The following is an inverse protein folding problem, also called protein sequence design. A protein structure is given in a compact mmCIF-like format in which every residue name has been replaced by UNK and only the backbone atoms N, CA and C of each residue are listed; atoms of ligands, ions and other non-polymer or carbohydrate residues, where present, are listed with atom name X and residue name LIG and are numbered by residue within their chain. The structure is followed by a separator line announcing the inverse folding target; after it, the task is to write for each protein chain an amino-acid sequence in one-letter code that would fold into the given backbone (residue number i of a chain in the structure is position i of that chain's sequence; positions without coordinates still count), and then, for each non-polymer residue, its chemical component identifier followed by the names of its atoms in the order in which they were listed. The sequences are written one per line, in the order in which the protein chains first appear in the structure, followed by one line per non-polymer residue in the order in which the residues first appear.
data_IF_925795259258
#
_entry.id   IF_925795259258
#
_cell.length_a   1.000
_cell.length_b   1.000
_cell.length_c   1.000
_cell.angle_alpha   90.00
_cell.angle_beta   90.00
_cell.angle_gamma   90.00
#
_symmetry.space_group_name_H-M   'P 1'
#
loop_
_entity.id
_entity.type
_entity.pdbx_description
1 polymer ?
#
# COMPACT_ATOMS: atom_id res chain seq x y z
N UNK A 1 1.11 34.44 41.24
CA UNK A 1 0.48 33.41 40.36
C UNK A 1 1.28 33.62 39.15
N UNK A 2 2.34 34.28 38.71
CA UNK A 2 3.18 34.09 37.16
C UNK A 2 3.61 32.55 37.00
N UNK A 3 3.56 31.26 38.12
CA UNK A 3 4.43 30.30 38.01
C UNK A 3 3.69 29.27 37.16
N UNK A 4 2.55 29.72 37.14
CA UNK A 4 1.36 28.12 36.12
C UNK A 4 1.63 28.43 34.60
N UNK A 5 2.08 29.86 34.32
CA UNK A 5 2.10 29.95 32.65
C UNK A 5 2.96 29.35 32.32
N UNK A 6 4.37 29.58 32.79
CA UNK A 6 5.69 28.44 32.17
C UNK A 6 5.88 27.15 32.28
N UNK A 7 4.72 26.59 33.18
CA UNK A 7 4.79 24.76 33.30
C UNK A 7 3.87 24.32 31.90
N UNK A 8 2.85 25.11 31.81
CA UNK A 8 2.00 24.86 30.40
C UNK A 8 2.62 24.79 29.06
N UNK A 9 3.13 25.82 28.83
CA UNK A 9 4.23 26.06 27.72
C UNK A 9 5.64 24.94 27.67
N UNK A 10 5.86 24.33 28.83
CA UNK A 10 6.73 23.05 28.94
C UNK A 10 6.03 21.80 28.56
N UNK A 11 4.66 21.51 29.02
CA UNK A 11 3.76 20.18 28.89
C UNK A 11 3.25 20.35 27.38
N UNK A 12 2.95 21.59 27.33
CA UNK A 12 2.46 21.45 25.74
C UNK A 12 3.64 21.42 24.64
N UNK A 13 4.87 21.86 24.94
CA UNK A 13 6.03 21.50 23.99
C UNK A 13 6.21 19.61 24.01
N UNK A 14 5.88 19.05 24.80
CA UNK A 14 6.32 17.48 24.84
C UNK A 14 5.51 16.94 24.78
N UNK A 15 3.97 17.15 25.04
CA UNK A 15 3.18 16.35 24.18
C UNK A 15 2.70 17.05 22.81
N UNK A 16 3.07 17.64 21.94
CA UNK A 16 3.55 17.81 20.51
C UNK A 16 4.33 17.24 19.85
N UNK A 17 5.69 16.72 20.69
CA UNK A 17 6.48 16.49 19.87
C UNK A 17 6.73 14.59 20.37
N UNK A 18 5.52 14.08 21.07
CA UNK A 18 5.26 12.92 21.56
C UNK A 18 3.99 12.21 20.28
N UNK A 19 3.19 13.42 20.06
CA UNK A 19 2.69 13.50 19.44
C UNK A 19 2.72 12.98 17.70
N UNK A 20 4.26 13.95 17.50
CA UNK A 20 4.78 14.06 15.90
C UNK A 20 5.53 12.28 15.85
N UNK A 21 6.17 12.16 17.19
CA UNK A 21 7.15 11.10 17.36
C UNK A 21 5.70 9.54 16.96
N UNK A 22 4.72 9.91 17.32
CA UNK A 22 3.78 8.47 17.34
C UNK A 22 3.57 8.52 15.97
N UNK A 23 3.47 9.61 14.89
CA UNK A 23 3.10 9.49 13.42
C UNK A 23 3.73 8.62 12.75
N UNK A 24 4.94 8.56 13.11
CA UNK A 24 5.88 8.22 12.21
C UNK A 24 6.01 6.61 13.07
N UNK A 25 5.68 6.01 13.87
CA UNK A 25 5.51 4.83 14.04
C UNK A 25 4.53 3.92 13.98
N UNK A 26 3.60 4.40 13.23
CA UNK A 26 2.66 3.74 12.51
C UNK A 26 3.04 4.06 10.60
N UNK A 27 3.78 3.19 10.50
CA UNK A 27 4.10 3.42 8.83
C UNK A 27 2.98 2.72 7.99
N UNK A 28 2.15 4.41 8.17
CA UNK A 28 1.41 4.54 6.98
C UNK A 28 1.95 5.20 5.78
N UNK A 29 2.70 4.28 4.98
CA UNK A 29 3.12 4.83 3.28
C UNK A 29 1.78 4.84 2.55
N UNK A 30 1.50 6.10 2.58
CA UNK A 30 0.32 6.34 1.92
C UNK A 30 0.30 5.23 0.58
N UNK A 31 -0.42 4.44 -0.26
CA UNK A 31 -1.19 4.48 -0.91
C UNK A 31 -0.57 5.29 -2.41
N UNK A 32 -0.04 4.06 -3.02
CA UNK A 32 0.32 4.23 -4.68
C UNK A 32 -0.83 3.37 -5.71
N UNK A 33 -1.87 3.05 -5.03
CA UNK A 33 -2.84 2.50 -5.76
C UNK A 33 -4.32 2.56 -5.62
N UNK A 34 -5.07 3.97 -5.26
CA UNK A 34 -5.92 3.45 -4.84
C UNK A 34 -7.57 2.48 -5.77
N UNK A 35 -6.92 2.27 -7.04
CA UNK A 35 -8.12 1.61 -8.00
C UNK A 35 -7.99 0.06 -7.41
N UNK A 36 -7.14 -0.44 -7.32
CA UNK A 36 -6.89 -1.88 -6.70
C UNK A 36 -6.58 -2.32 -5.30
N UNK A 37 -7.20 -3.59 -5.08
CA UNK A 37 -7.32 -3.77 -3.25
C UNK A 37 -6.26 -4.81 -3.51
N UNK A 38 -5.25 -4.78 -3.07
CA UNK A 38 -4.43 -5.77 -2.42
C UNK A 38 -4.64 -6.97 -2.33
N UNK A 39 -4.67 -8.47 -2.88
CA UNK A 39 -4.80 -9.78 -2.54
C UNK A 39 -4.18 -10.24 -1.30
N UNK A 40 -4.72 -10.98 -0.52
CA UNK A 40 -4.02 -11.71 0.30
C UNK A 40 -3.04 -12.68 -0.48
N UNK A 41 -2.16 -13.42 0.48
CA UNK A 41 -1.23 -14.58 0.02
C UNK A 41 -2.00 -15.57 -0.50
N UNK A 42 -2.86 -16.18 0.07
CA UNK A 42 -3.87 -16.87 -0.57
C UNK A 42 -4.46 -16.98 -1.24
N UNK A 43 -5.04 -15.63 -2.05
CA UNK A 43 -5.36 -15.52 -2.84
C UNK A 43 -4.84 -14.94 -3.99
N UNK A 44 -3.49 -14.67 -4.05
CA UNK A 44 -2.43 -14.60 -4.92
C UNK A 44 -1.92 -15.80 -5.17
N UNK A 45 -1.65 -16.70 -4.49
CA UNK A 45 -1.61 -18.29 -4.71
C UNK A 45 -2.80 -18.97 -5.94
N UNK A 46 -3.74 -18.74 -5.53
CA UNK A 46 -4.96 -19.27 -5.96
C UNK A 46 -5.22 -18.52 -7.44
N UNK A 47 -5.34 -17.55 -7.70
CA UNK A 47 -5.38 -17.04 -8.84
C UNK A 47 -3.96 -16.97 -9.51
N UNK A 48 -2.46 -17.43 -9.24
CA UNK A 48 -1.88 -17.79 -9.82
C UNK A 48 -1.55 -19.09 -11.10
N UNK A 49 -2.67 -20.03 -9.86
CA UNK A 49 -2.79 -21.34 -10.16
C UNK A 49 -3.52 -20.98 -11.35
N UNK A 50 -4.69 -20.47 -11.54
CA UNK A 50 -5.93 -20.26 -12.56
C UNK A 50 -5.37 -19.55 -13.84
N UNK A 51 -4.24 -18.52 -13.36
CA UNK A 51 -3.18 -18.29 -14.30
C UNK A 51 -2.99 -19.48 -15.34
N UNK A 52 -2.16 -20.04 -14.54
CA UNK A 52 -1.12 -20.92 -15.35
C UNK A 52 -1.86 -21.98 -16.21
N UNK A 53 -3.02 -22.10 -14.86
CA UNK A 53 -3.66 -23.26 -15.85
C UNK A 53 -4.59 -23.29 -16.90
N UNK A 54 -5.25 -21.89 -17.08
CA UNK A 54 -6.03 -21.52 -17.90
C UNK A 54 -5.83 -20.09 -19.15
N UNK A 55 -4.43 -19.36 -18.88
CA UNK A 55 -4.59 -17.60 -19.43
C UNK A 55 -3.37 -17.81 -20.24
N UNK A 56 -2.15 -19.01 -19.29
CA UNK A 56 -0.39 -18.56 -19.65
C UNK A 56 -0.40 -18.86 -21.30
N UNK A 57 -1.22 -19.93 -21.64
CA UNK A 57 -1.29 -20.49 -23.13
C UNK A 57 -1.60 -19.26 -24.24
N UNK A 58 -2.63 -18.45 -24.11
CA UNK A 58 -2.59 -17.19 -24.73
C UNK A 58 -2.11 -15.41 -24.34
N UNK A 59 -2.12 -15.63 -23.03
CA UNK A 59 -1.17 -14.28 -22.79
C UNK A 59 0.12 -14.42 -22.51
N UNK A 60 0.65 -16.01 -22.26
CA UNK A 60 2.30 -15.81 -22.05
C UNK A 60 2.44 -15.79 -20.34
N UNK A 61 3.43 -16.69 -19.92
CA UNK A 61 3.89 -16.91 -18.56
C UNK A 61 4.00 -15.29 -18.10
N UNK A 62 4.61 -14.77 -18.62
CA UNK A 62 5.01 -12.77 -18.54
C UNK A 62 3.93 -11.99 -18.78
N UNK A 63 2.47 -12.70 -19.31
CA UNK A 63 1.86 -11.34 -19.29
C UNK A 63 1.76 -10.57 -20.43
N UNK A 64 2.87 -10.61 -20.88
CA UNK A 64 3.23 -9.75 -22.45
C UNK A 64 2.59 -10.13 -23.75
N UNK A 65 1.49 -11.00 -23.87
CA UNK A 65 1.20 -11.66 -24.75
C UNK A 65 1.70 -12.55 -25.35
N UNK A 66 0.87 -13.75 -26.45
CA UNK A 66 1.18 -14.42 -27.53
C UNK A 66 0.49 -14.80 -28.26
N UNK A 67 -0.49 -15.45 -28.58
CA UNK A 67 -1.72 -14.91 -29.06
C UNK A 67 -2.77 -14.19 -28.62
N UNK A 68 -3.11 -13.63 -27.55
CA UNK A 68 -4.09 -12.98 -27.28
C UNK A 68 -3.25 -11.63 -26.72
N UNK A 69 -3.58 -10.31 -26.78
CA UNK A 69 -3.21 -8.89 -26.51
C UNK A 69 -2.61 -8.84 -25.04
N UNK A 70 -1.52 -8.16 -24.82
CA UNK A 70 -0.94 -8.26 -23.31
C UNK A 70 -1.60 -7.82 -22.15
N UNK A 71 -1.50 -8.61 -20.64
CA UNK A 71 -2.85 -8.35 -19.91
C UNK A 71 -1.49 -7.52 -18.45
N UNK A 72 -0.56 -6.78 -18.67
CA UNK A 72 0.34 -6.18 -18.19
C UNK A 72 -0.37 -5.01 -17.58
N UNK A 73 0.64 -4.46 -16.24
CA UNK A 73 -0.13 -3.42 -15.14
C UNK A 73 -0.24 -1.95 -15.56
N UNK A 74 0.74 -2.04 -16.79
CA UNK A 74 0.53 -0.65 -17.37
C UNK A 74 -0.66 -0.20 -18.50
N UNK A 75 -0.93 -1.25 -19.03
CA UNK A 75 -2.37 -0.95 -19.48
C UNK A 75 -3.73 -1.42 -19.35
N UNK A 76 -3.89 -2.03 -17.77
CA UNK A 76 -4.59 -1.61 -17.36
C UNK A 76 -5.05 -1.55 -15.95
N UNK A 77 -4.65 -0.60 -15.77
CA UNK A 77 -4.63 0.39 -14.78
C UNK A 77 -4.81 2.02 -14.22
N UNK A 78 -5.49 2.31 -15.77
CA UNK A 78 -6.12 3.39 -16.61
C UNK A 78 -7.54 3.73 -15.55
#
# INVERSE_FOLDING_TARGET
MHRATKQSLKITGFLSAVGLMLASATGVEAAANAKVQPLNDQERTVANKIYFERYACCYGVLRKGATSKPLTADITRE
#
